data_IF_912959693670
#
_entry.id   IF_912959693670
#
_cell.length_a   1.000
_cell.length_b   1.000
_cell.length_c   1.000
_cell.angle_alpha   90.00
_cell.angle_beta   90.00
_cell.angle_gamma   90.00
#
_symmetry.space_group_name_H-M   'P 1'
#
loop_
_entity.id
_entity.type
_entity.pdbx_description
1 polymer ?
#
# COMPACT_ATOMS: atom_id res chain seq x y z
N UNK A 1 -17.16 -4.89 -36.64
CA UNK A 1 -16.16 -6.18 -36.50
C UNK A 1 -15.76 -6.94 -35.17
N UNK A 2 -15.83 -7.83 -35.07
CA UNK A 2 -15.25 -8.67 -34.46
C UNK A 2 -15.57 -8.38 -32.45
N UNK A 3 -17.03 -9.16 -32.30
CA UNK A 3 -17.47 -9.50 -30.73
C UNK A 3 -17.23 -10.93 -30.60
N UNK A 4 -16.55 -11.13 -29.70
CA UNK A 4 -16.22 -12.21 -29.22
C UNK A 4 -16.85 -12.36 -27.74
N UNK A 5 -18.05 -12.99 -27.60
CA UNK A 5 -18.57 -13.70 -26.28
C UNK A 5 -19.04 -14.88 -26.09
N UNK A 6 -18.88 -15.18 -24.97
CA UNK A 6 -19.31 -17.12 -24.65
C UNK A 6 -18.40 -17.55 -25.07
N UNK A 7 -18.45 -18.85 -24.03
CA UNK A 7 -19.00 -19.42 -23.14
C UNK A 7 -18.69 -20.15 -21.47
N UNK A 8 -20.05 -19.97 -21.00
CA UNK A 8 -20.30 -20.65 -19.66
C UNK A 8 -19.56 -22.05 -19.59
N UNK A 9 -19.19 -22.97 -18.51
CA UNK A 9 -19.47 -23.93 -17.88
C UNK A 9 -19.00 -24.13 -16.17
N UNK A 10 -20.60 -24.02 -15.79
CA UNK A 10 -20.98 -25.29 -14.67
C UNK A 10 -20.23 -25.45 -13.79
N UNK A 11 -20.76 -25.04 -12.30
CA UNK A 11 -20.55 -26.28 -11.44
C UNK A 11 -20.49 -27.78 -10.90
N UNK A 12 -19.68 -27.94 -10.27
CA UNK A 12 -19.91 -30.18 -10.17
C UNK A 12 -19.29 -29.28 -8.62
N UNK A 13 -20.04 -29.38 -7.55
CA UNK A 13 -19.66 -29.65 -5.70
C UNK A 13 -19.53 -31.52 -6.21
N UNK A 14 -18.90 -31.74 -5.00
CA UNK A 14 -19.03 -33.39 -4.20
C UNK A 14 -18.04 -34.32 -4.83
N UNK A 15 -17.20 -34.60 -3.72
CA UNK A 15 -16.59 -36.23 -3.69
C UNK A 15 -15.09 -36.45 -4.07
N UNK A 16 -14.51 -36.17 -3.17
CA UNK A 16 -13.17 -36.95 -2.44
C UNK A 16 -12.77 -36.72 -1.33
N UNK A 17 -13.11 -37.13 -0.15
CA UNK A 17 -12.55 -37.43 1.06
C UNK A 17 -12.37 -39.00 0.37
N UNK A 18 -11.01 -39.57 0.23
CA UNK A 18 -10.34 -40.77 0.17
C UNK A 18 -9.00 -40.26 -0.11
N UNK A 19 -8.05 -39.89 0.49
CA UNK A 19 -6.36 -40.43 0.13
C UNK A 19 -5.50 -40.00 0.92
N UNK A 20 -6.48 -40.31 2.34
CA UNK A 20 -5.44 -40.84 3.69
C UNK A 20 -5.23 -42.08 4.11
N UNK A 21 -4.92 -43.36 2.58
CA UNK A 21 -4.62 -44.44 3.22
C UNK A 21 -3.56 -44.83 1.94
N UNK A 22 -2.06 -44.27 2.86
CA UNK A 22 -0.90 -44.61 1.52
C UNK A 22 0.19 -44.42 2.66
N UNK A 23 -0.06 -44.68 4.17
CA UNK A 23 1.37 -45.31 4.91
C UNK A 23 1.21 -45.59 6.27
N UNK A 24 1.75 -47.15 5.88
CA UNK A 24 2.14 -48.26 6.48
C UNK A 24 2.53 -49.19 5.72
N UNK A 25 3.83 -48.97 5.11
CA UNK A 25 4.89 -49.92 4.43
C UNK A 25 5.73 -50.73 5.51
N UNK A 26 4.90 -51.59 6.41
CA UNK A 26 6.02 -52.09 7.00
C UNK A 26 5.93 -53.69 6.62
N UNK A 27 6.78 -53.90 5.76
CA UNK A 27 7.37 -55.33 5.39
C UNK A 27 8.08 -56.02 6.53
N UNK A 28 6.98 -57.03 7.21
CA UNK A 28 7.74 -57.79 8.04
C UNK A 28 8.74 -59.02 7.32
N UNK A 29 9.92 -59.11 7.77
CA UNK A 29 10.34 -60.46 6.80
C UNK A 29 9.91 -61.86 7.80
N UNK A 30 9.34 -62.47 6.88
CA UNK A 30 8.93 -63.82 7.75
C UNK A 30 9.90 -64.64 7.29
N UNK A 31 10.64 -65.33 7.82
CA UNK A 31 11.35 -67.19 8.26
C UNK A 31 12.47 -67.48 7.63
N UNK A 32 13.25 -68.05 8.55
CA UNK A 32 13.97 -69.32 8.22
C UNK A 32 15.25 -69.46 7.64
N UNK A 33 16.32 -69.13 8.52
CA UNK A 33 17.52 -69.81 7.83
C UNK A 33 18.47 -70.51 9.60
N UNK A 34 18.52 -71.76 9.85
CA UNK A 34 19.77 -72.17 10.84
C UNK A 34 19.04 -71.97 12.54
N UNK A 35 18.42 -73.36 12.70
CA UNK A 35 19.09 -74.02 13.58
C UNK A 35 18.74 -75.47 13.64
N UNK A 36 19.28 -76.55 13.62
CA UNK A 36 19.28 -77.68 13.50
C UNK A 36 18.78 -78.51 15.23
N UNK A 37 18.11 -79.34 14.15
CA UNK A 37 17.88 -80.60 15.28
C UNK A 37 18.43 -81.43 15.04
N UNK A 38 18.99 -82.15 15.85
CA UNK A 38 19.12 -83.70 15.93
C UNK A 38 17.77 -84.52 16.36
N UNK A 39 16.90 -85.51 15.78
CA UNK A 39 16.21 -86.66 16.23
C UNK A 39 16.94 -87.14 17.86
N UNK A 40 16.08 -87.29 18.77
CA UNK A 40 15.48 -88.44 19.05
C UNK A 40 14.31 -88.35 20.00
N UNK A 41 13.48 -89.55 19.70
CA UNK A 41 12.48 -89.93 20.54
C UNK A 41 12.50 -91.05 20.90
N UNK A 42 12.46 -91.44 22.32
CA UNK A 42 11.74 -92.74 22.65
C UNK A 42 11.10 -92.50 24.18
N UNK A 43 9.62 -92.59 23.82
CA UNK A 43 8.76 -93.29 24.51
C UNK A 43 9.14 -93.70 26.15
N UNK A 44 7.52 -93.45 26.99
CA UNK A 44 7.43 -94.34 27.56
C UNK A 44 6.05 -93.58 28.80
N UNK A 45 5.13 -94.12 28.64
CA UNK A 45 4.14 -93.84 29.48
C UNK A 45 4.34 -93.52 31.61
N UNK A 46 3.74 -93.86 31.96
CA UNK A 46 2.47 -92.31 32.68
C UNK A 46 2.79 -91.87 33.93
N UNK A 47 1.43 -91.10 34.50
CA UNK A 47 1.04 -90.98 35.67
C UNK A 47 1.58 -89.44 36.64
N UNK A 48 0.12 -89.32 37.17
CA UNK A 48 0.12 -87.80 38.48
C UNK A 48 -0.58 -86.81 37.82
N UNK A 49 -1.72 -86.45 37.83
CA UNK A 49 -2.38 -85.35 38.28
C UNK A 49 -1.54 -84.87 39.25
N UNK A 50 -0.51 -83.70 38.81
CA UNK A 50 0.10 -83.52 39.87
C UNK A 50 -0.50 -82.09 39.70
N UNK A 51 -1.28 -81.70 40.96
CA UNK A 51 -2.01 -80.00 41.43
C UNK A 51 -0.83 -78.99 41.08
N UNK A 52 -0.92 -77.95 40.22
CA UNK A 52 0.23 -77.36 39.54
C UNK A 52 -0.53 -75.78 39.82
N UNK A 53 -1.57 -75.84 40.48
CA UNK A 53 -2.03 -74.39 41.11
C UNK A 53 -1.23 -73.34 41.47
N UNK A 54 -0.25 -73.71 42.11
CA UNK A 54 0.80 -72.90 42.84
C UNK A 54 1.54 -72.16 41.70
N UNK A 55 1.99 -72.64 41.03
CA UNK A 55 3.11 -72.89 39.23
C UNK A 55 2.34 -71.75 38.52
N UNK A 56 0.74 -72.16 38.51
CA UNK A 56 -0.26 -71.60 37.64
C UNK A 56 -0.37 -69.68 38.45
N UNK A 57 -0.44 -69.71 39.42
CA UNK A 57 -0.81 -68.61 40.14
C UNK A 57 0.54 -68.03 40.20
N UNK A 58 1.59 -68.49 40.51
CA UNK A 58 3.07 -67.55 40.08
C UNK A 58 3.17 -66.78 38.82
N UNK A 59 2.94 -67.71 37.91
CA UNK A 59 2.88 -67.25 36.21
C UNK A 59 1.91 -66.05 36.18
N UNK A 60 0.75 -65.93 36.78
CA UNK A 60 -0.39 -65.10 36.78
C UNK A 60 0.27 -64.26 37.24
N UNK A 61 0.55 -64.33 38.49
CA UNK A 61 0.70 -62.66 38.93
C UNK A 61 2.60 -62.51 38.57
N UNK A 62 3.40 -62.64 37.66
CA UNK A 62 4.15 -62.24 36.95
C UNK A 62 3.68 -61.87 35.71
N UNK A 63 2.39 -62.30 34.98
CA UNK A 63 1.88 -61.64 33.78
C UNK A 63 1.44 -60.60 34.58
N UNK A 64 0.48 -60.29 35.56
CA UNK A 64 0.15 -58.82 36.09
C UNK A 64 0.73 -58.19 35.90
N UNK A 65 2.06 -58.55 36.51
CA UNK A 65 2.98 -57.50 37.17
C UNK A 65 3.70 -56.44 35.50
N UNK A 66 3.73 -57.69 34.62
CA UNK A 66 4.30 -57.46 33.47
C UNK A 66 3.29 -56.67 32.75
N UNK A 67 1.78 -57.01 32.70
CA UNK A 67 1.02 -55.83 32.29
C UNK A 67 1.10 -54.56 32.84
N UNK A 68 0.69 -54.49 34.36
CA UNK A 68 1.15 -52.96 35.04
C UNK A 68 2.36 -52.43 34.01
N UNK A 69 3.82 -53.28 34.41
CA UNK A 69 4.79 -52.32 33.77
C UNK A 69 4.37 -52.16 32.59
N UNK A 70 4.15 -52.65 31.70
CA UNK A 70 3.77 -52.30 29.68
C UNK A 70 2.94 -51.50 29.62
N UNK A 71 1.29 -51.54 30.86
CA UNK A 71 0.76 -50.31 30.85
C UNK A 71 1.58 -48.95 31.07
N UNK A 72 2.22 -49.12 32.60
CA UNK A 72 2.94 -47.54 32.47
C UNK A 72 3.69 -47.47 31.66
N UNK A 73 4.80 -47.80 31.07
CA UNK A 73 5.28 -47.80 29.85
C UNK A 73 4.72 -47.04 28.87
N UNK A 74 3.53 -47.69 28.62
CA UNK A 74 2.39 -47.21 27.34
C UNK A 74 1.99 -46.05 27.74
N UNK A 75 1.73 -45.74 28.85
CA UNK A 75 1.27 -44.29 29.24
C UNK A 75 2.43 -43.29 29.33
N UNK A 76 3.71 -43.69 29.77
CA UNK A 76 4.73 -42.79 29.80
C UNK A 76 4.81 -42.11 28.02
N UNK A 77 5.06 -43.51 26.88
CA UNK A 77 5.36 -43.15 25.60
C UNK A 77 3.87 -42.58 25.07
N UNK A 78 2.99 -42.52 25.46
CA UNK A 78 2.12 -41.72 24.87
C UNK A 78 2.35 -39.87 25.53
N UNK A 79 2.79 -39.78 26.88
CA UNK A 79 2.52 -38.80 27.56
C UNK A 79 4.04 -37.97 26.57
N UNK A 80 5.15 -38.53 26.41
CA UNK A 80 6.55 -38.71 25.67
C UNK A 80 6.32 -37.82 24.04
N UNK A 81 5.21 -38.90 23.63
CA UNK A 81 4.36 -38.87 22.04
C UNK A 81 3.94 -37.25 21.75
N UNK A 82 3.15 -37.10 23.05
CA UNK A 82 2.33 -35.78 23.33
C UNK A 82 3.17 -34.62 23.12
N UNK A 83 4.33 -34.96 24.07
CA UNK A 83 5.33 -33.45 24.30
C UNK A 83 5.77 -33.00 22.80
N UNK A 84 6.56 -34.22 22.49
CA UNK A 84 7.35 -34.46 20.84
C UNK A 84 6.17 -33.60 19.90
N UNK A 85 5.07 -33.76 19.57
CA UNK A 85 4.25 -33.43 18.96
C UNK A 85 3.89 -32.26 18.85
N UNK A 86 4.07 -31.30 20.50
CA UNK A 86 3.64 -29.99 20.94
C UNK A 86 4.88 -29.40 19.97
N UNK A 87 6.40 -29.82 21.04
CA UNK A 87 7.26 -29.25 20.19
C UNK A 87 7.31 -29.43 18.81
N UNK A 88 6.67 -30.16 18.18
CA UNK A 88 7.10 -30.34 16.66
C UNK A 88 6.30 -28.57 15.99
N UNK A 89 4.77 -28.87 16.44
CA UNK A 89 3.89 -28.12 16.34
C UNK A 89 4.39 -26.88 16.63
N UNK A 90 5.12 -26.22 17.60
CA UNK A 90 5.40 -25.58 17.81
C UNK A 90 6.66 -24.60 17.20
N UNK A 91 7.86 -25.66 17.09
CA UNK A 91 9.18 -25.59 16.30
C UNK A 91 8.49 -25.05 14.24
N UNK A 92 7.19 -25.59 13.99
CA UNK A 92 6.53 -25.36 12.82
C UNK A 92 6.35 -23.84 12.62
N UNK A 93 5.21 -23.92 14.07
CA UNK A 93 4.60 -22.21 14.09
C UNK A 93 6.64 -21.15 14.38
N UNK A 94 7.48 -21.64 14.84
CA UNK A 94 8.14 -20.63 15.02
C UNK A 94 8.71 -20.19 13.56
N UNK A 95 9.36 -21.40 12.52
CA UNK A 95 9.70 -21.70 11.59
C UNK A 95 8.67 -20.58 10.92
N UNK A 96 7.56 -20.99 10.48
CA UNK A 96 6.92 -20.17 9.75
C UNK A 96 5.68 -19.01 10.29
N UNK A 97 6.46 -18.34 11.49
CA UNK A 97 5.74 -17.02 11.76
C UNK A 97 6.34 -15.69 10.88
N UNK A 98 7.49 -15.89 10.80
CA UNK A 98 7.88 -14.75 9.81
C UNK A 98 7.15 -14.89 8.10
N UNK A 99 6.99 -15.67 7.91
CA UNK A 99 6.39 -15.94 6.19
C UNK A 99 5.24 -15.97 6.50
N UNK A 100 4.24 -15.85 7.82
CA UNK A 100 2.79 -15.62 7.74
C UNK A 100 2.82 -14.27 8.27
N UNK A 101 3.39 -13.71 8.65
CA UNK A 101 3.74 -12.36 8.55
C UNK A 101 4.03 -10.93 7.35
N UNK A 102 5.09 -12.10 6.76
CA UNK A 102 5.47 -11.41 5.09
C UNK A 102 3.84 -11.39 4.13
N UNK A 103 3.38 -12.60 4.23
CA UNK A 103 2.18 -12.46 3.16
C UNK A 103 0.98 -11.83 4.41
N UNK A 104 1.14 -11.64 5.10
CA UNK A 104 0.02 -10.50 5.88
C UNK A 104 0.37 -9.48 5.50
N UNK A 105 1.51 -8.74 5.26
CA UNK A 105 2.08 -7.67 5.30
C UNK A 105 2.35 -7.18 3.30
N UNK A 106 2.36 -8.27 2.95
CA UNK A 106 2.55 -8.19 1.20
C UNK A 106 0.81 -7.75 0.94
N UNK A 107 -0.07 -8.63 1.19
CA UNK A 107 -1.63 -8.80 0.95
C UNK A 107 -1.92 -7.43 1.98
N UNK A 108 -1.68 -6.30 2.94
CA UNK A 108 -2.12 -4.91 3.16
C UNK A 108 -1.39 -4.13 1.57
N UNK A 109 -0.18 -4.22 1.56
CA UNK A 109 0.68 -3.77 0.36
C UNK A 109 -0.26 -4.01 -0.81
N UNK A 110 -0.69 -5.07 -1.19
CA UNK A 110 -1.27 -5.29 -2.55
C UNK A 110 -2.47 -4.53 -2.48
N UNK A 111 -3.33 -4.36 -1.51
CA UNK A 111 -4.71 -4.14 -1.72
C UNK A 111 -4.24 -2.51 -1.35
N UNK A 112 -3.73 -2.11 -0.96
CA UNK A 112 -3.36 -0.52 -0.67
C UNK A 112 -3.09 -0.14 -1.91
N UNK A 113 -1.86 -1.18 -3.28
CA UNK A 113 -1.83 -0.30 -4.40
C UNK A 113 -2.83 -0.71 -5.31
N UNK A 114 -3.82 -1.88 -5.04
CA UNK A 114 -5.15 -1.90 -5.95
C UNK A 114 -5.63 -1.09 -5.76
N UNK A 115 -6.09 -0.40 -4.78
CA UNK A 115 -6.68 0.67 -4.66
C UNK A 115 -6.16 2.35 -5.34
N UNK A 116 -4.83 2.55 -4.91
CA UNK A 116 -4.02 3.51 -5.07
C UNK A 116 -4.47 3.40 -6.81
N UNK A 117 -3.91 2.63 -7.38
CA UNK A 117 -4.21 2.40 -9.03
C UNK A 117 -5.52 2.49 -9.42
N UNK A 118 -6.54 2.07 -8.69
CA UNK A 118 -7.95 2.70 -8.91
C UNK A 118 -8.48 3.92 -9.02
N UNK A 119 -8.16 4.59 -7.79
CA UNK A 119 -7.99 5.78 -7.96
C UNK A 119 -6.98 6.97 -8.84
N UNK A 120 -5.85 6.52 -9.30
CA UNK A 120 -4.77 6.60 -10.22
C UNK A 120 -5.75 6.57 -12.08
N UNK A 121 -5.97 5.99 -11.88
CA UNK A 121 -6.75 5.32 -13.24
C UNK A 121 -8.29 6.25 -13.22
N UNK A 122 -9.00 6.65 -12.15
CA UNK A 122 -10.41 7.58 -12.09
C UNK A 122 -9.84 9.01 -12.42
N UNK A 123 -8.64 9.43 -11.85
CA UNK A 123 -8.29 10.98 -11.96
C UNK A 123 -7.31 10.79 -13.03
N UNK A 124 -6.78 9.65 -13.97
CA UNK A 124 -6.60 9.93 -15.43
C UNK A 124 -7.86 10.06 -15.96
N UNK A 125 -8.52 9.13 -16.01
CA UNK A 125 -9.87 9.60 -16.72
C UNK A 125 -10.39 10.72 -16.84
N UNK A 126 -10.86 11.50 -15.74
CA UNK A 126 -10.90 12.90 -15.38
C UNK A 126 -10.18 13.66 -16.07
N UNK A 127 -9.19 13.68 -15.89
CA UNK A 127 -8.24 14.62 -16.86
C UNK A 127 -8.50 14.82 -18.06
N UNK A 128 -8.24 13.60 -18.61
CA UNK A 128 -8.47 12.79 -20.02
C UNK A 128 -9.84 13.74 -20.44
N UNK A 129 -11.12 12.78 -20.27
CA UNK A 129 -12.49 14.17 -20.64
C UNK A 129 -12.06 15.70 -20.08
N UNK A 130 -11.70 16.30 -19.17
CA UNK A 130 -11.14 17.45 -18.89
C UNK A 130 -10.45 18.29 -20.59
N UNK A 131 -9.48 17.52 -20.58
CA UNK A 131 -9.00 18.01 -21.68
C UNK A 131 -9.54 17.96 -23.31
N UNK A 132 -10.20 16.70 -23.36
CA UNK A 132 -10.99 16.31 -24.55
C UNK A 132 -12.04 17.54 -24.56
N UNK A 133 -12.35 17.92 -23.35
CA UNK A 133 -13.71 18.84 -23.30
C UNK A 133 -12.87 20.12 -23.56
N UNK A 134 -12.29 20.74 -22.98
CA UNK A 134 -11.25 21.78 -23.12
C UNK A 134 -10.79 22.31 -24.99
N UNK A 135 -10.16 20.91 -25.46
CA UNK A 135 -10.24 21.01 -26.93
C UNK A 135 -11.31 21.41 -27.67
N UNK A 136 -12.62 20.41 -26.95
CA UNK A 136 -13.92 20.48 -27.73
C UNK A 136 -14.42 22.15 -27.82
N UNK A 137 -14.53 22.88 -26.53
CA UNK A 137 -14.73 23.66 -26.37
C UNK A 137 -13.94 24.89 -27.32
N UNK A 138 -12.46 24.45 -27.04
CA UNK A 138 -11.99 25.84 -27.96
C UNK A 138 -11.80 25.08 -29.96
N UNK A 139 -12.52 24.29 -30.22
CA UNK A 139 -12.82 23.94 -31.48
C UNK A 139 -14.54 24.79 -31.64
N UNK A 140 -15.20 24.71 -30.49
CA UNK A 140 -16.47 25.22 -30.89
C UNK A 140 -15.98 26.64 -31.07
N UNK A 141 -15.35 27.52 -29.99
CA UNK A 141 -14.78 29.01 -30.22
C UNK A 141 -13.90 29.47 -31.22
N UNK A 142 -13.68 28.54 -32.08
CA UNK A 142 -12.97 28.58 -33.19
C UNK A 142 -14.12 29.56 -34.04
N UNK A 143 -13.88 31.00 -34.18
CA UNK A 143 -14.34 31.86 -35.49
C UNK A 143 -14.41 31.56 -36.71
N UNK A 144 -12.82 31.28 -36.68
CA UNK A 144 -12.65 31.11 -38.23
C UNK A 144 -11.50 29.81 -38.14
N UNK A 145 -12.41 28.62 -38.63
CA UNK A 145 -11.69 27.45 -39.11
C UNK A 145 -10.66 27.86 -40.04
N UNK A 146 -9.04 26.83 -39.67
CA UNK A 146 -7.81 27.42 -39.80
C UNK A 146 -7.39 27.77 -41.38
N UNK A 147 -6.36 28.51 -41.45
CA UNK A 147 -5.47 28.83 -42.65
C UNK A 147 -5.60 28.10 -43.35
N UNK A 148 -6.18 26.44 -43.16
CA UNK A 148 -5.26 25.51 -44.32
C UNK A 148 -7.07 25.02 -44.74
N UNK A 149 -8.16 25.19 -43.75
CA UNK A 149 -9.69 25.34 -44.57
C UNK A 149 -9.77 26.34 -45.52
N UNK A 150 -9.74 27.64 -44.76
CA UNK A 150 -9.72 29.03 -45.27
C UNK A 150 -8.94 28.41 -46.78
N UNK A 151 -8.21 28.31 -47.02
CA UNK A 151 -7.16 27.82 -48.29
C UNK A 151 -8.02 27.07 -49.46
N UNK A 152 -8.90 25.94 -48.73
CA UNK A 152 -9.20 24.38 -49.19
C UNK A 152 -10.59 25.50 -49.81
N UNK A 153 -11.55 26.44 -49.19
CA UNK A 153 -12.80 26.95 -49.17
C UNK A 153 -12.13 28.20 -50.36
N UNK A 154 -10.71 28.64 -50.72
CA UNK A 154 -10.40 29.61 -51.39
C UNK A 154 -10.31 29.24 -52.85
N UNK A 155 -9.81 27.81 -53.10
CA UNK A 155 -9.34 26.97 -53.81
C UNK A 155 -10.93 26.42 -54.39
N UNK A 156 -11.49 25.87 -53.82
CA UNK A 156 -12.58 25.53 -54.54
C UNK A 156 -13.68 26.66 -55.00
N UNK A 157 -13.57 27.79 -54.12
CA UNK A 157 -14.21 28.54 -55.41
C UNK A 157 -13.60 29.00 -56.15
N UNK A 158 -12.14 28.99 -56.28
CA UNK A 158 -11.64 29.15 -57.71
C UNK A 158 -11.66 28.22 -58.79
N UNK A 159 -11.52 26.85 -58.56
CA UNK A 159 -12.06 25.81 -59.57
C UNK A 159 -13.45 26.08 -60.04
N UNK A 160 -14.12 26.39 -59.20
CA UNK A 160 -16.08 26.22 -59.84
C UNK A 160 -16.07 27.59 -60.75
N UNK A 161 -15.02 28.79 -60.50
CA UNK A 161 -14.91 29.99 -61.57
C UNK A 161 -14.52 29.83 -62.70
N UNK A 162 -13.62 28.77 -62.78
CA UNK A 162 -12.37 28.35 -63.63
C UNK A 162 -13.56 27.44 -64.53
N UNK A 163 -14.25 26.37 -64.28
CA UNK A 163 -15.38 25.28 -64.29
C UNK A 163 -16.56 26.83 -65.25
N UNK A 164 -16.65 27.59 -64.70
CA UNK A 164 -17.91 28.85 -65.42
C UNK A 164 -17.44 29.93 -66.66
N UNK A 165 -16.28 29.53 -66.29
CA UNK A 165 -15.44 30.00 -68.14
C UNK A 165 -15.41 31.41 -67.29
N UNK A 166 -14.56 32.15 -66.34
CA UNK A 166 -14.94 33.28 -65.74
C UNK A 166 -13.43 33.34 -64.76
N UNK A 167 -12.28 32.86 -65.42
CA UNK A 167 -10.93 32.75 -65.41
C UNK A 167 -10.16 34.09 -65.36
N UNK A 168 -10.88 34.83 -65.90
CA UNK A 168 -10.57 36.12 -65.91
C UNK A 168 -11.22 37.10 -64.81
N UNK A 169 -9.63 37.77 -64.26
CA UNK A 169 -9.82 39.00 -62.82
C UNK A 169 -10.10 40.29 -63.71
N UNK A 170 -11.33 40.57 -63.77
CA UNK A 170 -11.52 41.96 -64.89
C UNK A 170 -10.08 43.40 -64.29
N UNK A 171 -11.19 44.02 -63.19
CA UNK A 171 -10.08 45.41 -62.39
C UNK A 171 -9.58 45.34 -61.09
N UNK A 172 -10.11 43.65 -60.56
CA UNK A 172 -10.30 43.75 -59.21
C UNK A 172 -9.70 42.29 -58.87
N UNK A 173 -8.81 41.95 -57.99
CA UNK A 173 -8.14 40.52 -57.49
C UNK A 173 -9.36 40.09 -56.90
N UNK A 174 -10.37 38.25 -56.91
CA UNK A 174 -11.22 38.15 -56.31
C UNK A 174 -11.17 37.46 -55.22
N UNK A 175 -10.25 37.81 -54.91
CA UNK A 175 -9.35 37.22 -53.13
C UNK A 175 -9.22 38.01 -52.54
N UNK A 176 -8.51 39.22 -53.02
CA UNK A 176 -8.13 40.26 -52.22
C UNK A 176 -9.05 41.74 -52.10
N UNK A 177 -10.14 41.41 -52.92
CA UNK A 177 -10.64 42.66 -53.39
C UNK A 177 -9.59 44.04 -53.94
N UNK A 178 -8.48 44.09 -54.11
CA UNK A 178 -7.59 44.77 -54.09
C UNK A 178 -7.20 45.40 -55.97
N UNK A 179 -7.18 46.15 -56.15
CA UNK A 179 -7.07 46.88 -58.03
C UNK A 179 -5.63 45.84 -58.46
N UNK A 180 -5.99 44.95 -59.95
CA UNK A 180 -5.41 44.96 -60.64
C UNK A 180 -3.68 45.42 -60.38
N UNK A 181 -3.60 46.54 -60.39
CA UNK A 181 -2.35 47.42 -60.63
C UNK A 181 -1.32 47.62 -59.39
N UNK A 182 -1.71 47.14 -57.98
CA UNK A 182 -1.28 47.33 -57.33
C UNK A 182 -1.16 45.38 -57.27
N UNK A 183 -1.46 44.84 -57.65
CA UNK A 183 -1.14 42.98 -57.33
C UNK A 183 0.26 42.23 -58.14
N UNK A 184 0.92 41.75 -57.11
CA UNK A 184 2.23 41.20 -57.52
C UNK A 184 2.69 40.43 -58.65
N UNK A 185 1.72 39.70 -59.10
CA UNK A 185 1.39 38.36 -60.16
C UNK A 185 0.54 38.71 -61.28
N UNK A 186 1.68 39.06 -62.16
CA UNK A 186 1.38 39.57 -63.90
C UNK A 186 2.17 38.39 -64.12
N UNK A 187 1.46 37.27 -64.69
CA UNK A 187 2.42 36.29 -65.62
C UNK A 187 2.05 36.90 -66.92
N UNK A 188 3.07 37.55 -68.03
CA UNK A 188 2.99 37.66 -69.30
C UNK A 188 3.47 36.63 -70.14
N UNK A 189 2.30 35.99 -71.16
CA UNK A 189 2.77 34.87 -71.66
C UNK A 189 3.85 35.08 -73.15
N UNK A 190 4.45 34.45 -73.78
CA UNK A 190 5.46 35.33 -74.70
C UNK A 190 4.16 35.53 -76.01
N UNK A 191 4.20 36.76 -76.83
CA UNK A 191 3.54 36.33 -77.74
C UNK A 191 3.38 35.31 -78.76
N UNK A 192 2.39 35.16 -79.19
CA UNK A 192 1.66 33.99 -80.42
C UNK A 192 2.02 34.86 -82.16
N UNK A 193 2.19 35.87 -82.17
CA UNK A 193 2.49 36.61 -83.44
C UNK A 193 3.43 37.90 -82.39
N UNK A 194 4.19 38.84 -83.96
CA UNK A 194 4.90 39.36 -83.81
C UNK A 194 4.17 41.05 -83.63
N UNK A 195 2.89 40.92 -84.31
CA UNK A 195 1.86 41.96 -84.08
C UNK A 195 1.41 42.38 -82.44
N UNK A 196 1.43 41.24 -81.56
CA UNK A 196 0.52 41.03 -80.39
C UNK A 196 1.28 42.19 -78.90
N UNK A 197 0.77 43.01 -78.58
CA UNK A 197 1.62 43.28 -77.13
C UNK A 197 1.30 42.14 -76.01
N UNK A 198 2.10 41.79 -75.52
CA UNK A 198 2.15 40.61 -73.97
C UNK A 198 0.87 41.25 -73.13
N UNK A 199 -0.22 40.41 -73.07
CA UNK A 199 -1.47 40.85 -72.49
C UNK A 199 -1.05 39.86 -70.83
N UNK A 200 -0.99 41.53 -69.93
CA UNK A 200 -0.79 41.23 -68.65
C UNK A 200 -1.84 40.18 -67.88
N UNK A 201 -1.73 38.72 -67.74
CA UNK A 201 -2.77 38.03 -67.45
C UNK A 201 -2.14 37.83 -66.07
N UNK A 202 -3.68 38.64 -64.89
CA UNK A 202 -3.60 37.99 -63.53
C UNK A 202 -3.73 36.68 -62.85
N UNK A 203 -3.10 35.91 -62.10
CA UNK A 203 -3.21 35.19 -61.74
C UNK A 203 -3.70 35.49 -60.31
N UNK A 204 -4.63 35.32 -60.24
CA UNK A 204 -5.74 35.20 -58.47
C UNK A 204 -5.41 34.33 -57.90
N UNK A 205 -4.12 34.67 -57.13
CA UNK A 205 -3.90 33.91 -55.98
C UNK A 205 -4.46 33.84 -54.39
N UNK A 206 -4.98 32.44 -53.76
CA UNK A 206 -5.65 32.77 -52.87
C UNK A 206 -4.19 33.61 -51.25
N UNK A 207 -5.33 34.46 -51.07
CA UNK A 207 -4.22 35.08 -49.77
C UNK A 207 -5.29 34.94 -48.30
N UNK A 208 -4.77 33.85 -47.94
CA UNK A 208 -5.00 33.79 -46.37
C UNK A 208 -5.51 34.29 -45.88
N UNK A 209 -6.22 35.39 -44.86
CA UNK A 209 -5.74 36.40 -43.82
C UNK A 209 -5.55 35.12 -42.64
N UNK A 210 -4.70 35.49 -42.17
CA UNK A 210 -4.16 34.96 -40.56
C UNK A 210 -5.36 35.59 -39.54
N UNK A 211 -6.10 35.28 -39.33
CA UNK A 211 -7.41 36.17 -38.32
C UNK A 211 -6.44 36.07 -36.20
N UNK A 212 -5.44 35.95 -36.66
CA UNK A 212 -4.27 35.86 -35.29
C UNK A 212 -4.79 37.60 -34.99
N UNK A 213 -5.80 38.13 -34.69
CA UNK A 213 -6.24 39.74 -34.05
C UNK A 213 -5.15 39.84 -32.99
N UNK A 214 -3.79 39.95 -33.69
CA UNK A 214 -2.62 40.19 -32.82
C UNK A 214 -2.86 41.55 -31.25
N UNK A 215 -4.15 42.02 -31.36
CA UNK A 215 -4.65 42.55 -30.71
C UNK A 215 -5.09 42.05 -29.01
N UNK A 216 -6.20 41.40 -29.28
CA UNK A 216 -6.82 40.75 -28.28
C UNK A 216 -6.79 39.72 -28.09
N UNK A 217 -6.28 38.57 -28.35
CA UNK A 217 -5.82 37.71 -28.34
C UNK A 217 -4.37 37.58 -27.40
N UNK A 218 -3.63 38.33 -28.00
CA UNK A 218 -2.20 39.20 -27.51
C UNK A 218 -2.43 39.42 -25.87
N UNK A 219 -3.27 40.61 -25.76
CA UNK A 219 -3.26 41.11 -24.64
C UNK A 219 -4.03 39.98 -23.84
N UNK A 220 -4.64 39.20 -24.32
CA UNK A 220 -5.62 37.66 -23.06
C UNK A 220 -4.14 36.90 -22.89
N UNK A 221 -3.23 36.48 -23.98
CA UNK A 221 -2.75 35.50 -23.42
C UNK A 221 -1.43 36.10 -22.58
N UNK A 222 -1.36 37.87 -22.35
CA UNK A 222 -0.47 38.63 -21.48
C UNK A 222 -0.89 38.50 -20.48
N UNK A 223 -2.46 38.87 -19.97
CA UNK A 223 -3.05 38.85 -19.26
C UNK A 223 -3.32 37.39 -18.28
N UNK A 224 -3.21 36.37 -18.82
CA UNK A 224 -3.68 34.81 -18.45
C UNK A 224 -1.63 34.56 -18.14
N UNK A 225 -1.12 35.03 -18.82
CA UNK A 225 0.77 34.96 -18.04
C UNK A 225 0.75 35.74 -17.42
N UNK A 226 0.74 36.58 -16.98
CA UNK A 226 0.36 37.69 -15.54
C UNK A 226 -0.56 36.63 -14.27
N UNK A 227 -1.49 36.16 -14.44
CA UNK A 227 -1.82 35.29 -13.65
C UNK A 227 -1.41 34.29 -13.31
N UNK A 228 -0.44 33.62 -14.14
CA UNK A 228 -0.09 32.00 -14.38
C UNK A 228 1.45 32.68 -13.19
N UNK A 229 2.06 33.75 -13.87
CA UNK A 229 2.94 34.05 -12.79
C UNK A 229 2.87 34.34 -11.46
N UNK A 230 1.63 34.72 -10.90
CA UNK A 230 0.96 35.00 -10.00
C UNK A 230 0.84 34.05 -8.91
N UNK A 231 0.14 33.20 -9.62
CA UNK A 231 -0.12 31.66 -9.19
C UNK A 231 1.43 31.22 -8.75
N UNK A 232 1.81 31.15 -9.64
CA UNK A 232 3.50 30.35 -9.15
C UNK A 232 4.21 31.51 -7.99
N UNK A 233 4.10 32.42 -7.92
CA UNK A 233 4.87 33.01 -7.04
C UNK A 233 4.44 32.78 -6.07
N UNK A 234 2.30 32.94 -5.43
CA UNK A 234 1.91 32.13 -4.32
C UNK A 234 2.28 31.27 -3.98
N UNK A 235 2.12 29.78 -5.13
CA UNK A 235 2.60 28.70 -4.65
C UNK A 235 4.17 28.32 -4.11
N UNK A 236 4.86 29.60 -4.71
CA UNK A 236 6.22 29.20 -3.95
C UNK A 236 6.52 29.68 -2.61
N UNK A 237 5.97 30.52 -2.38
CA UNK A 237 5.71 31.53 -1.23
C UNK A 237 4.64 30.16 0.12
N UNK A 238 3.75 29.45 -0.33
CA UNK A 238 2.83 28.36 0.16
C UNK A 238 4.22 26.91 0.58
N UNK A 239 5.04 27.36 -0.76
CA UNK A 239 6.09 26.11 -0.26
C UNK A 239 7.00 26.14 0.78
N UNK A 240 7.67 27.91 0.52
CA UNK A 240 8.73 27.73 1.23
C UNK A 240 8.07 28.13 3.26
N UNK A 241 6.65 28.45 2.90
CA UNK A 241 5.99 28.50 4.63
C UNK A 241 6.03 26.69 4.85
N UNK A 242 5.66 25.69 3.77
CA UNK A 242 5.64 24.45 4.87
C UNK A 242 6.92 23.89 4.56
N UNK A 243 7.44 24.43 3.84
CA UNK A 243 9.24 23.58 3.81
C UNK A 243 9.70 24.48 5.74
N UNK A 244 9.30 25.53 6.10
CA UNK A 244 9.73 25.70 7.33
C UNK A 244 8.68 25.37 8.72
N UNK A 245 7.29 24.53 8.28
CA UNK A 245 6.63 24.02 9.17
C UNK A 245 7.32 22.61 9.33
N UNK A 246 7.75 21.84 8.50
CA UNK A 246 8.36 21.04 8.36
C UNK A 246 9.94 20.67 8.95
N UNK A 247 10.16 21.71 8.69
CA UNK A 247 11.57 21.80 10.09
C UNK A 247 11.65 21.73 11.15
N UNK A 248 10.29 22.62 11.65
CA UNK A 248 9.69 22.90 12.87
C UNK A 248 9.52 20.97 13.37
N UNK A 249 8.17 20.54 12.70
CA UNK A 249 8.03 19.37 12.90
C UNK A 249 9.09 18.40 12.93
N UNK A 250 9.71 18.31 12.16
CA UNK A 250 11.42 17.36 12.72
C UNK A 250 12.19 17.82 14.34
N UNK A 251 11.98 19.47 14.22
CA UNK A 251 12.93 19.46 15.35
C UNK A 251 12.02 18.95 16.56
N UNK A 252 10.55 18.71 16.64
CA UNK A 252 9.72 18.17 17.86
C UNK A 252 10.05 17.09 17.76
N UNK A 253 9.69 16.48 16.33
CA UNK A 253 10.19 14.51 16.60
C UNK A 253 11.24 14.47 16.99
N UNK A 254 12.75 15.03 16.58
CA UNK A 254 13.96 14.79 17.21
C UNK A 254 13.62 15.03 18.82
N UNK A 255 13.44 16.08 19.33
CA UNK A 255 12.85 15.86 20.46
C UNK A 255 12.36 15.28 21.53
N UNK A 256 11.28 14.61 21.07
CA UNK A 256 10.16 13.81 21.37
C UNK A 256 11.25 12.16 21.36
N UNK A 257 12.02 11.89 20.54
CA UNK A 257 12.81 10.86 20.01
C UNK A 257 13.90 10.61 21.42
N UNK A 258 14.32 11.61 21.61
CA UNK A 258 15.33 12.25 22.79
C UNK A 258 14.37 11.99 24.18
N UNK A 259 13.44 12.49 24.50
CA UNK A 259 12.27 11.99 25.84
C UNK A 259 12.32 11.05 25.97
N UNK A 260 11.95 9.65 24.41
CA UNK A 260 11.75 8.61 24.64
C UNK A 260 12.95 7.64 24.85
N UNK A 261 13.80 7.95 24.66
CA UNK A 261 15.29 6.98 24.86
C UNK A 261 15.57 7.63 26.47
N UNK A 262 15.59 8.73 26.67
CA UNK A 262 15.27 9.04 28.19
C UNK A 262 14.92 8.20 29.41
N UNK A 263 13.05 8.20 28.67
CA UNK A 263 12.38 7.29 29.43
C UNK A 263 13.01 5.89 29.79
N UNK A 264 13.09 5.21 28.36
CA UNK A 264 13.48 3.92 28.32
C UNK A 264 14.86 3.80 29.37
N UNK A 265 15.72 4.30 29.07
CA UNK A 265 16.97 4.64 30.09
C UNK A 265 16.76 4.40 31.26
N UNK A 266 15.28 4.97 32.01
CA UNK A 266 15.00 4.95 33.02
C UNK A 266 14.55 3.78 33.69
N UNK A 267 13.61 3.58 32.77
CA UNK A 267 12.91 1.94 32.75
C UNK A 267 13.65 1.22 32.76
N UNK A 268 14.47 0.70 32.25
CA UNK A 268 15.56 -0.05 32.04
C UNK A 268 16.38 0.02 33.60
N UNK A 269 16.87 1.02 33.66
CA UNK A 269 17.23 1.12 34.97
C UNK A 269 16.58 0.84 36.35
N UNK A 270 15.20 0.93 36.20
CA UNK A 270 14.28 0.56 37.27
C UNK A 270 13.97 -0.80 37.51
N UNK A 271 13.84 -1.47 35.94
CA UNK A 271 13.74 -3.10 36.48
C UNK A 271 15.08 -3.60 37.14
N UNK A 272 16.13 -3.08 36.15
CA UNK A 272 17.80 -4.11 37.09
C UNK A 272 17.80 -3.45 38.66
N UNK A 273 17.18 -2.35 38.85
CA UNK A 273 17.18 -1.93 40.42
C UNK A 273 16.22 -3.07 41.01
N UNK A 274 14.67 -3.26 40.13
CA UNK A 274 13.53 -4.03 41.36
C UNK A 274 14.22 -5.86 40.73
N UNK A 275 15.01 -6.14 39.85
CA UNK A 275 15.34 -7.36 40.01
C UNK A 275 16.44 -7.68 41.07
N UNK A 276 17.55 -6.31 41.12
CA UNK A 276 18.17 -6.54 42.65
C UNK A 276 17.90 -6.51 43.36
N UNK A 277 16.62 -5.70 44.11
CA UNK A 277 15.78 -6.11 45.13
C UNK A 277 14.97 -7.41 45.44
N UNK A 278 14.51 -7.65 44.45
CA UNK A 278 14.10 -9.16 44.60
C UNK A 278 15.18 -10.17 44.92
N UNK A 279 16.16 -10.25 44.61
CA UNK A 279 17.34 -10.93 45.16
C UNK A 279 17.65 -10.74 46.51
N UNK A 280 17.77 -9.74 46.80
CA UNK A 280 18.20 -9.04 48.16
C UNK A 280 17.11 -9.50 49.25
N UNK A 281 15.28 -9.54 48.84
CA UNK A 281 14.50 -9.44 49.17
C UNK A 281 14.51 -11.56 49.28
N UNK A 282 14.82 -12.07 48.39
CA UNK A 282 15.14 -13.59 48.40
C UNK A 282 16.30 -14.33 49.18
N UNK A 283 17.25 -13.42 49.44
CA UNK A 283 18.50 -13.60 50.29
C UNK A 283 18.14 -13.17 51.69
N UNK A 284 17.66 -12.17 51.79
CA UNK A 284 16.83 -11.78 53.64
C UNK A 284 16.00 -12.83 54.39
N UNK A 285 15.18 -13.78 53.18
CA UNK A 285 14.05 -15.14 53.03
C UNK A 285 14.63 -15.78 53.98
N UNK A 286 15.76 -16.51 52.83
CA UNK A 286 16.51 -17.53 52.82
C UNK A 286 17.14 -17.36 54.64
N UNK A 287 17.87 -16.14 54.74
CA UNK A 287 18.69 -16.03 56.14
C UNK A 287 17.63 -15.94 57.34
N UNK A 288 16.43 -15.27 56.93
CA UNK A 288 15.77 -15.60 58.14
C UNK A 288 14.77 -17.00 58.40
N UNK A 289 14.97 -17.80 57.38
CA UNK A 289 14.38 -19.24 57.20
C UNK A 289 15.53 -19.91 58.29
N UNK A 290 16.43 -19.79 57.83
CA UNK A 290 17.66 -20.11 58.57
C UNK A 290 17.82 -19.99 59.79
N UNK A 291 17.91 -18.60 60.59
CA UNK A 291 17.68 -18.02 61.44
C UNK A 291 16.36 -18.80 62.49
N UNK A 292 15.29 -18.90 61.77
CA UNK A 292 14.13 -19.45 62.43
C UNK A 292 14.39 -21.01 63.23
N UNK A 293 15.46 -21.61 62.59
CA UNK A 293 15.87 -22.92 62.17
C UNK A 293 16.97 -22.95 63.76
N UNK A 294 16.76 -21.55 64.30
CA UNK A 294 18.07 -21.95 65.40
C UNK A 294 17.14 -20.94 66.51
N UNK A 295 15.91 -20.31 66.60
CA UNK A 295 15.22 -19.95 67.68
C UNK A 295 13.50 -20.53 67.12
N UNK A 296 13.75 -21.24 68.07
CA UNK A 296 12.38 -21.70 68.34
C UNK A 296 11.86 -21.05 69.54
N UNK A 297 11.81 -19.75 69.68
CA UNK A 297 10.65 -18.97 70.27
C UNK A 297 9.81 -18.65 70.02
N UNK A 298 8.59 -19.16 70.57
CA UNK A 298 7.25 -18.78 70.05
C UNK A 298 6.64 -17.44 69.67
N UNK A 299 6.58 -16.85 68.52
CA UNK A 299 6.28 -15.25 68.60
C UNK A 299 5.26 -15.37 67.60
N UNK A 300 3.65 -15.19 67.55
CA UNK A 300 2.37 -15.09 66.88
C UNK A 300 3.19 -13.82 65.54
N UNK A 301 3.13 -14.37 64.56
CA UNK A 301 2.77 -14.17 63.35
C UNK A 301 1.21 -13.95 62.57
N UNK A 302 0.49 -13.20 62.84
CA UNK A 302 -0.97 -12.83 61.88
C UNK A 302 -1.27 -11.90 61.87
N UNK A 303 -0.18 -10.26 61.88
CA UNK A 303 -0.39 -9.62 61.48
C UNK A 303 0.47 -8.71 60.38
N UNK A 304 1.36 -9.40 59.32
CA UNK A 304 1.70 -8.79 58.59
C UNK A 304 1.21 -8.55 57.31
N UNK A 305 -0.04 -8.90 56.96
CA UNK A 305 -0.81 -9.15 55.49
C UNK A 305 -1.62 -7.71 55.43
N UNK A 306 -1.71 -6.43 56.35
CA UNK A 306 -2.05 -5.64 55.79
C UNK A 306 -1.62 -4.91 54.73
N UNK A 307 -2.05 -5.05 54.11
CA UNK A 307 -1.47 -3.57 52.77
C UNK A 307 -2.36 -2.35 52.58
N UNK A 308 -1.39 -1.30 52.91
CA UNK A 308 -2.32 -0.36 52.70
C UNK A 308 -3.30 -0.11 52.16
N UNK A 309 -4.05 0.58 52.23
CA UNK A 309 -5.50 0.67 51.19
C UNK A 309 -4.54 1.93 50.87
N UNK A 310 -4.86 2.35 48.97
CA UNK A 310 -4.48 3.63 48.41
C UNK A 310 -4.91 4.86 49.23
N UNK A 311 -5.08 5.86 49.18
CA UNK A 311 -5.53 7.30 49.89
C UNK A 311 -6.87 7.76 48.95
N UNK A 312 -8.28 7.73 49.32
CA UNK A 312 -8.91 8.04 48.48
C UNK A 312 -9.15 9.21 47.54
N UNK A 313 -9.24 9.14 46.37
CA UNK A 313 -9.56 9.92 45.48
C UNK A 313 -9.74 11.02 45.86
N UNK A 314 -9.53 12.00 45.81
CA UNK A 314 -10.41 13.94 45.85
C UNK A 314 -11.51 13.49 44.79
N UNK A 315 -12.98 13.80 45.05
CA UNK A 315 -13.88 14.03 44.06
C UNK A 315 -13.71 15.44 43.50
N UNK A 316 -13.68 15.30 42.39
CA UNK A 316 -13.93 16.55 41.75
C UNK A 316 -15.51 16.76 41.88
N UNK A 317 -15.92 17.61 42.72
CA UNK A 317 -16.80 18.68 42.88
C UNK A 317 -16.98 19.59 44.05
N UNK A 318 -15.88 20.90 43.77
CA UNK A 318 -16.41 21.87 44.40
C UNK A 318 -16.44 23.17 43.44
N UNK A 319 -17.43 23.72 43.42
CA UNK A 319 -16.77 25.24 42.26
C UNK A 319 -17.11 26.23 43.05
N UNK A 320 -16.12 27.02 43.01
CA UNK A 320 -16.77 29.28 42.41
C UNK A 320 -16.12 30.39 42.14
N UNK A 321 -16.73 30.69 41.12
CA UNK A 321 -16.84 32.30 40.90
C UNK A 321 -15.67 33.43 41.00
N UNK A 322 -15.53 33.88 40.00
CA UNK A 322 -15.45 35.67 39.30
C UNK A 322 -15.55 36.25 38.24
N UNK A 323 -16.68 36.03 38.03
CA UNK A 323 -18.06 37.56 37.83
C UNK A 323 -16.76 38.69 36.90
N UNK A 324 -17.88 39.00 36.02
CA UNK A 324 -18.17 40.21 35.14
C UNK A 324 -16.80 41.15 34.79
N UNK A 325 -17.01 42.05 33.43
CA UNK A 325 -17.91 42.24 32.97
C UNK A 325 -18.09 42.81 31.17
N UNK A 326 -19.58 43.04 30.67
CA UNK A 326 -19.55 43.88 29.59
C UNK A 326 -18.88 43.89 28.20
N UNK A 327 -20.01 44.00 27.14
CA UNK A 327 -20.81 44.92 26.20
C UNK A 327 -21.10 44.03 24.87
N UNK A 328 -22.75 43.75 24.40
CA UNK A 328 -22.91 43.97 23.51
C UNK A 328 -22.21 43.71 21.85
N UNK A 329 -23.04 43.75 21.29
CA UNK A 329 -24.66 43.47 20.69
C UNK A 329 -24.98 42.18 19.51
N UNK A 330 -26.02 42.03 19.47
CA UNK A 330 -27.06 41.39 18.82
C UNK A 330 -26.55 40.75 17.24
N UNK A 331 -27.06 39.56 16.77
CA UNK A 331 -28.06 38.91 15.50
C UNK A 331 -28.73 37.64 16.14
N UNK A 332 -29.85 38.00 14.90
CA UNK A 332 -31.14 37.03 15.51
C UNK A 332 -30.57 35.76 14.75
N UNK A 333 -31.18 34.61 15.39
CA UNK A 333 -31.77 33.38 14.85
C UNK A 333 -31.47 33.31 13.51
N UNK A 334 -31.84 31.27 13.55
CA UNK A 334 -32.32 30.45 13.77
C UNK A 334 -31.64 29.23 14.21
N UNK A 335 -32.06 28.27 14.85
CA UNK A 335 -32.31 26.45 14.83
C UNK A 335 -32.00 25.99 13.41
N UNK A 336 -30.95 24.44 13.49
CA UNK A 336 -31.37 23.56 13.30
C UNK A 336 -30.49 22.44 12.92
N UNK A 337 -30.11 21.37 13.68
CA UNK A 337 -29.61 20.42 13.73
C UNK A 337 -28.63 19.61 13.36
N UNK A 338 -28.21 19.17 14.38
CA UNK A 338 -27.40 17.42 14.44
C UNK A 338 -26.79 17.13 13.09
N UNK A 339 -25.89 16.51 12.82
CA UNK A 339 -25.12 15.29 12.98
C UNK A 339 -23.44 15.26 13.28
N UNK A 340 -23.29 14.22 14.48
CA UNK A 340 -22.04 14.23 14.79
C UNK A 340 -21.23 13.03 14.05
N UNK A 341 -20.56 13.39 12.83
CA UNK A 341 -19.49 12.56 12.18
C UNK A 341 -18.22 12.40 12.58
N UNK A 342 -18.14 12.06 13.88
CA UNK A 342 -16.40 11.72 14.86
C UNK A 342 -15.51 11.07 13.40
N UNK A 343 -15.02 11.46 12.67
CA UNK A 343 -13.88 10.31 11.67
C UNK A 343 -12.88 10.27 12.32
N UNK A 344 -12.29 9.88 13.51
CA UNK A 344 -11.01 9.76 13.85
C UNK A 344 -10.09 8.98 12.59
N UNK A 345 -9.70 10.00 12.06
CA UNK A 345 -8.40 9.71 11.21
C UNK A 345 -6.91 9.74 11.77
N UNK A 346 -6.97 8.32 11.89
CA UNK A 346 -5.93 7.15 12.59
C UNK A 346 -4.95 7.04 11.49
N UNK A 347 -4.03 8.56 10.95
CA UNK A 347 -2.87 8.15 10.15
C UNK A 347 -1.92 7.19 10.73
N UNK A 348 -1.80 6.09 10.66
CA UNK A 348 -0.77 4.54 10.48
C UNK A 348 -0.03 5.70 10.14
N UNK A 349 1.87 5.99 10.67
CA UNK A 349 2.45 6.53 9.69
C UNK A 349 3.40 5.40 10.01
N UNK A 350 3.84 4.61 8.82
CA UNK A 350 4.53 3.66 8.68
C UNK A 350 5.65 3.75 8.42
N UNK A 351 6.87 4.00 9.33
CA UNK A 351 8.37 4.64 8.65
C UNK A 351 9.13 3.72 8.05
N UNK A 352 9.42 3.04 7.08
CA UNK A 352 9.73 2.46 6.21
C UNK A 352 11.28 2.72 6.37
N UNK A 353 12.42 2.01 7.28
CA UNK A 353 13.54 2.24 7.27
C UNK A 353 14.49 1.33 5.64
N UNK A 354 14.67 2.12 4.99
CA UNK A 354 15.81 2.01 3.86
C UNK A 354 17.40 2.41 4.12
N UNK A 355 18.02 1.58 4.72
CA UNK A 355 19.20 2.30 4.86
C UNK A 355 19.67 2.02 3.68
N UNK A 356 20.02 3.37 2.66
CA UNK A 356 20.75 3.10 1.33
C UNK A 356 21.92 3.88 1.86
N UNK A 357 22.92 2.75 1.15
CA UNK A 357 24.77 3.63 1.57
C UNK A 357 24.70 4.46 0.14
N UNK A 358 25.52 5.68 0.63
CA UNK A 358 26.12 6.21 -0.52
C UNK A 358 27.32 5.44 -1.34
N UNK A 359 26.99 5.52 -2.32
CA UNK A 359 27.93 5.27 -3.65
C UNK A 359 27.66 6.66 -4.95
N UNK A 360 28.58 7.88 -4.93
CA UNK A 360 29.02 8.18 -6.29
C UNK A 360 28.00 8.14 -7.84
N UNK A 361 28.14 9.35 -8.43
CA UNK A 361 28.69 9.88 -9.61
C UNK A 361 27.71 10.47 -10.04
N UNK A 362 28.48 11.68 -10.68
CA UNK A 362 28.64 13.10 -11.59
C UNK A 362 28.13 12.93 -13.12
N UNK A 363 27.27 13.55 -13.09
CA UNK A 363 26.82 13.81 -14.97
C UNK A 363 25.83 14.60 -15.16
N UNK A 364 26.01 16.34 -14.72
CA UNK A 364 25.77 17.10 -15.68
C UNK A 364 26.17 17.04 -17.09
N UNK A 365 25.18 17.39 -18.29
CA UNK A 365 25.51 18.16 -19.73
C UNK A 365 24.56 19.68 -19.47
N UNK A 366 25.56 20.46 -19.41
CA UNK A 366 25.20 21.81 -20.19
C UNK A 366 24.57 21.70 -21.90
N UNK A 367 23.94 22.19 -21.88
CA UNK A 367 23.11 22.50 -23.54
C UNK A 367 23.52 24.04 -23.63
N UNK A 368 24.32 24.23 -24.35
CA UNK A 368 24.21 25.58 -25.16
C UNK A 368 23.91 25.50 -26.29
N UNK A 369 22.78 26.32 -26.66
CA UNK A 369 22.45 26.92 -27.99
C UNK A 369 22.85 27.93 -28.32
N UNK A 370 24.04 28.02 -29.59
CA UNK A 370 24.30 29.25 -29.83
C UNK A 370 23.58 29.37 -31.02
N UNK A 371 23.25 31.10 -31.60
CA UNK A 371 22.79 31.23 -32.63
C UNK A 371 23.57 30.94 -33.96
N UNK A 372 23.37 31.01 -34.88
CA UNK A 372 23.65 31.24 -36.08
C UNK A 372 23.52 29.93 -37.62
N UNK A 373 23.02 29.60 -38.39
CA UNK A 373 22.19 30.84 -39.23
C UNK A 373 20.67 31.21 -39.64
#
# INVERSE_FOLDING_TARGET
>A
MDRLSLVDVAEVTHHSSDTLHNLMNYSMPNSMTSLELPDDIPTTLPSRRQIQHADVHTRLRQLEHDMEQLTLSNVRLLRTNRILKLDCDRLVDEQTQTLKQEIQELRRMNVQLQRSNRLLQDDMAVKTEELQSVRNDQIRQMKNVGPEYEYLVQMIHLLYRQIDGKSNCDKTCCYTNLPLSEGFSVLTLPPENEEQRPEAQHICRPVIHSNISRGTLATSLEQENGQLRQQMETIKVEQEDLCLLLKEKDHVAEVLKSELRMKDAIVSQLEKDFERMELEVLDLQKDWHYSGRIIKSESSFSDIHAFPLPPPMPSKDDHHHHLRHHQSTNDDKDDDDDDDDDDDGSMNISISHTLSTTESSPCSPVSQYSLVD
#
